data_IF_173630799022
#
_entry.id   IF_173630799022
#
_cell.length_a   1.000
_cell.length_b   1.000
_cell.length_c   1.000
_cell.angle_alpha   90.00
_cell.angle_beta   90.00
_cell.angle_gamma   90.00
#
_symmetry.space_group_name_H-M   'P 1'
#
loop_
_entity.id
_entity.type
_entity.pdbx_description
1 polymer ?
#
# COMPACT_ATOMS: atom_id res chain seq x y z
N UNK A 1 2.97 -6.58 21.38
CA UNK A 1 3.48 -6.93 20.44
C UNK A 1 3.68 -6.15 19.14
N UNK A 2 4.38 -6.77 18.13
CA UNK A 2 4.62 -5.95 16.63
C UNK A 2 4.03 -6.88 15.40
N UNK A 3 3.29 -5.88 14.76
CA UNK A 3 2.80 -6.60 13.52
C UNK A 3 2.90 -5.08 12.43
N UNK A 4 2.19 -5.60 11.32
CA UNK A 4 1.87 -4.49 10.45
C UNK A 4 0.03 -4.37 10.33
N UNK A 5 -0.38 -3.13 9.86
CA UNK A 5 -1.90 -3.08 9.38
C UNK A 5 -2.23 -3.58 8.06
N UNK A 6 -3.22 -4.65 7.84
CA UNK A 6 -3.41 -5.28 6.68
C UNK A 6 -4.66 -4.77 6.18
N UNK A 7 -5.57 -4.41 7.09
CA UNK A 7 -6.95 -4.12 7.30
C UNK A 7 -7.84 -2.73 7.66
N UNK A 8 -8.37 -2.29 7.28
CA UNK A 8 -8.97 -0.68 8.48
C UNK A 8 -10.30 -0.86 7.73
N UNK A 9 -11.34 -1.20 8.59
CA UNK A 9 -12.89 -1.22 8.45
C UNK A 9 -13.06 -1.33 9.35
N UNK A 10 -14.71 -0.53 9.48
CA UNK A 10 -15.34 0.00 10.83
C UNK A 10 -15.01 0.47 11.72
N UNK A 11 -13.26 1.29 11.93
CA UNK A 11 -12.54 2.08 12.83
C UNK A 11 -12.02 0.93 13.26
N UNK A 12 -11.63 -0.34 13.05
CA UNK A 12 -11.18 -1.56 13.35
C UNK A 12 -9.93 -1.49 12.88
N UNK A 13 -8.50 -1.82 13.33
CA UNK A 13 -7.53 -2.39 12.60
C UNK A 13 -6.63 -3.38 13.07
N UNK A 14 -7.01 -4.34 11.64
CA UNK A 14 -6.63 -5.97 11.65
C UNK A 14 -4.69 -6.14 11.55
N UNK A 15 -3.97 -6.47 12.33
CA UNK A 15 -2.72 -6.26 12.45
C UNK A 15 -2.45 -7.80 12.13
N UNK A 16 -1.46 -7.51 11.07
CA UNK A 16 -0.50 -9.41 11.08
C UNK A 16 0.32 -9.39 11.67
N UNK A 17 1.00 -10.22 12.45
CA UNK A 17 2.08 -10.62 13.14
C UNK A 17 2.81 -11.03 12.61
N UNK A 18 4.26 -11.04 12.56
CA UNK A 18 5.38 -12.12 11.57
C UNK A 18 5.42 -13.38 11.43
N UNK A 19 4.31 -14.04 12.78
CA UNK A 19 3.94 -15.49 12.62
C UNK A 19 2.41 -15.68 11.64
N UNK A 20 2.30 -14.41 10.90
CA UNK A 20 1.40 -14.69 10.00
C UNK A 20 -0.18 -14.57 10.84
N UNK A 21 -0.38 -14.53 12.14
CA UNK A 21 -1.36 -14.48 12.67
C UNK A 21 -2.10 -13.27 12.79
N UNK A 22 -3.42 -12.71 12.08
CA UNK A 22 -4.11 -11.67 12.64
C UNK A 22 -4.85 -11.33 13.66
N UNK A 23 -4.85 -9.98 14.49
CA UNK A 23 -5.07 -9.46 15.54
C UNK A 23 -6.36 -8.09 15.22
N UNK A 24 -7.71 -8.34 15.56
CA UNK A 24 -8.30 -7.03 15.56
C UNK A 24 -8.12 -6.55 16.54
N UNK A 25 -7.78 -4.79 16.31
CA UNK A 25 -7.12 -3.69 17.45
C UNK A 25 -8.45 -2.25 16.63
N UNK A 26 -8.35 -1.41 18.09
CA UNK A 26 -8.50 -0.39 17.69
C UNK A 26 -7.44 0.80 17.95
N UNK A 27 -7.39 1.65 17.70
CA UNK A 27 -6.60 2.96 17.67
C UNK A 27 -6.80 3.46 19.74
N UNK A 28 -6.01 3.56 20.27
CA UNK A 28 -6.07 4.06 21.09
C UNK A 28 -6.32 5.93 21.11
N UNK A 29 -7.56 6.42 22.24
CA UNK A 29 -8.03 7.97 21.63
C UNK A 29 -7.00 8.87 21.82
N UNK A 30 -5.60 8.54 22.26
CA UNK A 30 -4.34 9.47 22.00
C UNK A 30 -3.84 9.96 20.98
N UNK A 31 -3.58 8.81 19.76
CA UNK A 31 -3.85 8.89 18.43
C UNK A 31 -4.78 10.10 17.84
N UNK A 32 -6.21 10.61 18.06
CA UNK A 32 -6.75 11.70 18.04
C UNK A 32 -6.08 12.81 18.63
N UNK A 33 -5.44 13.06 20.08
CA UNK A 33 -5.46 14.29 20.44
C UNK A 33 -4.28 14.63 19.38
N UNK A 34 -2.98 13.51 19.06
CA UNK A 34 -1.94 13.69 18.80
C UNK A 34 -1.96 14.00 16.90
N UNK A 35 -3.61 13.76 16.26
CA UNK A 35 -3.53 14.40 14.91
C UNK A 35 -2.88 12.99 14.01
N UNK A 36 -2.61 11.87 14.34
CA UNK A 36 -2.17 10.72 13.87
C UNK A 36 -3.30 9.44 13.50
N UNK A 37 -3.35 9.41 12.39
CA UNK A 37 -4.41 8.50 12.17
C UNK A 37 -3.14 7.23 11.41
N UNK A 38 -3.73 5.87 12.34
CA UNK A 38 -3.32 4.78 11.81
C UNK A 38 -3.67 4.28 10.13
N UNK A 39 -3.06 3.61 9.03
CA UNK A 39 -3.59 3.53 8.11
C UNK A 39 -3.03 1.89 7.92
N UNK A 40 -3.54 1.86 6.49
CA UNK A 40 -3.31 0.39 6.24
C UNK A 40 -1.39 0.68 5.75
N UNK A 41 -1.17 -0.70 5.72
CA UNK A 41 0.64 -0.82 5.50
C UNK A 41 1.36 -0.54 6.98
N UNK A 42 0.98 0.67 8.05
CA UNK A 42 1.86 1.18 9.37
C UNK A 42 2.30 -0.37 9.90
N UNK A 43 3.68 0.03 10.49
CA UNK A 43 3.58 -0.73 10.71
C UNK A 43 3.69 -0.47 12.76
N UNK A 44 3.24 -1.06 13.65
CA UNK A 44 2.83 -0.79 14.81
C UNK A 44 2.90 -1.91 16.10
N UNK A 45 3.07 -1.17 17.23
CA UNK A 45 3.14 -1.90 18.30
C UNK A 45 1.73 -1.98 18.96
N UNK A 46 1.03 -3.24 19.32
CA UNK A 46 -0.14 -3.42 20.04
C UNK A 46 0.00 -4.30 20.88
N UNK A 47 -1.11 -4.25 21.77
CA UNK A 47 -1.65 -5.40 22.21
C UNK A 47 -3.08 -5.86 22.20
N UNK A 48 -2.86 -7.35 22.30
CA UNK A 48 -4.03 -8.29 22.45
C UNK A 48 -4.18 -9.08 23.43
N UNK A 49 -5.55 -8.97 24.06
CA UNK A 49 -6.08 -10.17 25.21
C UNK A 49 -6.75 -11.02 25.08
N UNK A 50 -7.27 -12.31 25.66
CA UNK A 50 -7.89 -13.16 25.30
C UNK A 50 -9.15 -12.85 25.88
N UNK A 51 -10.12 -12.43 24.20
CA UNK A 51 -11.37 -12.65 24.43
C UNK A 51 -12.01 -10.62 24.52
N UNK A 52 -10.92 -10.24 23.66
CA UNK A 52 -11.27 -8.60 23.31
C UNK A 52 -10.31 -7.94 22.56
N UNK A 53 -10.94 -7.01 21.76
CA UNK A 53 -9.97 -6.23 20.77
C UNK A 53 -8.91 -5.76 21.40
N UNK A 54 -7.78 -5.90 20.76
CA UNK A 54 -6.53 -5.76 20.79
C UNK A 54 -6.53 -3.82 20.80
N UNK A 55 -5.09 -3.39 21.54
CA UNK A 55 -4.99 -1.91 20.83
C UNK A 55 -3.87 -1.24 20.58
N UNK A 56 -4.12 -0.70 19.31
CA UNK A 56 -2.65 0.17 19.06
C UNK A 56 -2.08 0.87 20.38
N UNK A 57 -0.85 0.90 20.44
CA UNK A 57 0.03 1.59 21.14
C UNK A 57 0.52 2.84 20.57
N UNK A 58 1.66 2.14 19.55
CA UNK A 58 2.57 3.58 18.99
C UNK A 58 2.44 2.37 17.45
N UNK A 59 2.73 3.93 16.22
CA UNK A 59 3.00 3.33 15.13
C UNK A 59 4.58 4.25 14.87
N UNK A 60 5.63 3.03 14.08
CA UNK A 60 6.59 3.26 13.96
C UNK A 60 6.59 4.12 12.59
N UNK A 61 7.89 4.74 12.51
CA UNK A 61 8.06 5.85 11.15
C UNK A 61 7.59 5.16 9.69
N UNK A 62 7.37 6.27 9.22
CA UNK A 62 6.71 5.71 7.57
C UNK A 62 8.03 5.88 6.56
N UNK A 63 8.17 4.99 5.39
CA UNK A 63 9.28 4.86 4.83
C UNK A 63 8.34 6.26 3.65
N UNK A 64 7.35 5.65 3.54
CA UNK A 64 6.11 6.56 2.31
C UNK A 64 4.77 6.75 2.79
N UNK A 65 4.02 7.49 2.45
CA UNK A 65 2.80 7.21 2.25
C UNK A 65 2.14 7.86 1.05
N UNK A 66 1.00 6.85 0.46
CA UNK A 66 0.00 7.28 -0.67
C UNK A 66 -1.60 8.18 0.27
N UNK A 67 -1.66 8.69 -0.91
CA UNK A 67 -2.96 9.69 -0.38
C UNK A 67 -4.25 8.58 -0.81
N UNK A 68 -3.88 8.29 -2.15
CA UNK A 68 -5.46 7.55 -3.04
C UNK A 68 -4.45 6.35 -3.45
N UNK A 69 -4.90 5.00 -3.49
CA UNK A 69 -5.36 4.56 -1.99
C UNK A 69 -4.42 5.23 -0.62
N UNK A 70 -5.40 5.27 0.52
CA UNK A 70 -4.22 5.90 1.61
C UNK A 70 -3.78 4.70 1.95
N UNK A 71 -2.68 4.40 1.83
CA UNK A 71 -1.51 3.00 2.19
C UNK A 71 0.32 3.61 2.75
N UNK A 72 0.47 3.36 3.67
CA UNK A 72 1.56 3.34 4.02
C UNK A 72 3.04 2.27 3.56
N UNK A 73 4.08 2.46 3.59
CA UNK A 73 5.25 1.50 3.52
C UNK A 73 4.90 0.52 2.17
N UNK A 74 4.59 1.43 1.00
CA UNK A 74 4.78 0.54 -0.15
C UNK A 74 6.40 0.11 -0.49
N UNK A 75 6.98 -0.53 -0.88
CA UNK A 75 7.80 -1.03 -1.32
C UNK A 75 8.32 -0.80 -2.43
N UNK A 76 7.27 -1.49 -3.23
CA UNK A 76 6.93 -1.57 -4.90
C UNK A 76 5.78 -1.07 -5.48
N UNK A 77 5.39 -0.80 -6.58
CA UNK A 77 4.27 -0.27 -7.53
C UNK A 77 4.57 -0.83 -8.64
N UNK A 78 3.57 -1.83 -9.00
CA UNK A 78 3.04 -2.33 -10.77
C UNK A 78 2.52 -1.69 -11.52
N UNK A 79 3.18 -0.73 -12.58
CA UNK A 79 2.91 0.05 -13.34
C UNK A 79 2.07 -0.63 -14.49
N UNK A 80 0.59 -0.82 -14.47
CA UNK A 80 0.45 -1.67 -15.73
C UNK A 80 -0.42 -0.80 -16.92
N UNK A 81 0.53 -0.92 -18.22
CA UNK A 81 0.10 -0.43 -19.50
C UNK A 81 0.19 -1.35 -20.59
N UNK A 82 -0.80 -0.70 -21.52
CA UNK A 82 -1.41 -1.63 -22.31
C UNK A 82 -0.09 -0.91 -23.88
N UNK A 83 -0.01 -2.27 -23.70
CA UNK A 83 1.03 -1.85 -25.31
C UNK A 83 0.05 -1.68 -27.30
N UNK A 84 -1.21 -1.82 -26.61
CA UNK A 84 -1.94 -1.36 -27.58
C UNK A 84 -3.30 -1.74 -27.08
N UNK A 85 -4.28 -1.30 -27.40
CA UNK A 85 -6.21 -1.02 -27.31
C UNK A 85 -6.22 -0.43 -25.77
N UNK A 86 -6.00 0.35 -24.82
CA UNK A 86 -5.89 1.77 -25.96
C UNK A 86 -4.56 2.21 -26.63
N UNK A 87 -4.38 2.64 -27.43
CA UNK A 87 -2.58 3.46 -28.11
C UNK A 87 -1.90 3.77 -26.53
N UNK A 88 -0.48 3.00 -26.51
CA UNK A 88 0.32 3.61 -25.60
C UNK A 88 0.44 4.91 -25.53
N UNK A 89 0.64 5.64 -24.39
CA UNK A 89 0.77 6.66 -23.99
C UNK A 89 2.45 6.99 -22.89
N UNK A 90 3.14 7.17 -23.40
CA UNK A 90 4.11 7.21 -22.90
C UNK A 90 4.39 8.31 -22.03
N UNK A 91 3.99 10.08 -22.47
CA UNK A 91 3.26 10.84 -21.01
C UNK A 91 2.58 10.48 -20.10
N UNK A 92 1.61 9.62 -20.47
CA UNK A 92 0.88 9.08 -18.91
C UNK A 92 1.83 8.16 -18.03
N UNK A 93 2.62 6.99 -19.28
CA UNK A 93 3.68 6.52 -18.04
C UNK A 93 4.68 7.05 -17.20
N UNK A 94 5.72 7.76 -17.64
CA UNK A 94 6.23 9.07 -17.42
C UNK A 94 5.58 9.60 -15.69
N UNK A 95 4.43 10.21 -16.36
CA UNK A 95 3.79 11.00 -14.89
C UNK A 95 3.46 9.80 -14.27
N UNK A 96 3.34 8.76 -13.90
CA UNK A 96 3.36 7.74 -13.25
C UNK A 96 4.74 7.17 -12.25
N UNK A 97 5.29 7.42 -13.54
CA UNK A 97 6.71 6.80 -12.68
C UNK A 97 7.16 7.86 -11.93
N UNK A 98 7.37 9.07 -12.40
CA UNK A 98 7.50 10.47 -11.37
C UNK A 98 7.10 10.00 -10.01
N UNK A 99 5.38 10.36 -10.33
CA UNK A 99 4.74 10.07 -9.13
C UNK A 99 4.99 9.20 -7.92
N UNK A 100 5.58 7.94 -8.45
CA UNK A 100 5.96 6.96 -7.77
C UNK A 100 7.26 7.09 -7.05
N UNK A 101 8.40 7.56 -8.24
CA UNK A 101 9.48 7.85 -7.47
C UNK A 101 9.84 8.80 -6.78
N UNK A 102 8.99 10.42 -6.35
CA UNK A 102 8.68 10.95 -5.47
C UNK A 102 8.04 10.72 -4.02
N UNK A 103 7.32 9.22 -4.35
CA UNK A 103 7.06 9.17 -2.95
C UNK A 103 7.84 7.65 -2.31
N UNK A 104 9.19 7.64 -2.97
CA UNK A 104 9.91 6.53 -2.73
C UNK A 104 9.67 4.74 -2.88
N UNK A 105 8.89 4.76 -3.72
CA UNK A 105 8.42 3.80 -4.49
C UNK A 105 8.86 2.99 -5.81
N UNK A 106 9.66 1.71 -5.48
CA UNK A 106 9.92 1.57 -6.94
C UNK A 106 9.30 1.00 -8.00
N UNK A 107 9.08 1.89 -9.25
CA UNK A 107 8.26 1.33 -10.19
C UNK A 107 8.43 -0.22 -10.50
N UNK A 108 7.64 -0.79 -11.16
CA UNK A 108 8.24 -2.08 -12.16
C UNK A 108 6.95 -1.84 -13.15
N UNK A 109 7.54 -2.28 -13.96
CA UNK A 109 6.51 -1.52 -15.86
C UNK A 109 5.91 -2.86 -15.97
N UNK A 110 5.03 -2.87 -16.52
CA UNK A 110 4.66 -4.15 -17.30
C UNK A 110 3.39 -3.66 -17.89
N UNK A 111 3.78 -4.33 -19.74
CA UNK A 111 3.03 -3.99 -20.70
C UNK A 111 1.97 -5.64 -20.67
N UNK A 112 0.86 -5.09 -20.93
CA UNK A 112 -0.02 -5.89 -21.08
C UNK A 112 -1.20 -5.86 -22.51
N UNK A 113 -1.54 -6.80 -23.04
CA UNK A 113 -1.80 -6.97 -24.03
C UNK A 113 -1.23 -7.05 -25.54
N UNK A 114 0.48 -7.52 -25.08
CA UNK A 114 1.39 -7.71 -25.90
C UNK A 114 0.47 -8.98 -27.40
N UNK A 115 -0.55 -9.84 -26.99
CA UNK A 115 -0.84 -10.81 -27.62
C UNK A 115 -1.87 -10.06 -28.77
N UNK A 116 -2.19 -8.28 -28.82
CA UNK A 116 -2.94 -8.25 -30.05
C UNK A 116 -2.16 -7.47 -30.65
N UNK A 117 -0.73 -7.76 -30.51
CA UNK A 117 0.22 -6.79 -31.44
C UNK A 117 0.36 -7.65 -32.86
N UNK A 118 0.30 -7.16 -33.90
CA UNK A 118 0.83 -7.65 -35.65
C UNK A 118 2.29 -7.83 -34.93
N UNK A 119 2.69 -9.08 -36.22
CA UNK A 119 4.10 -8.95 -36.22
C UNK A 119 5.17 -8.02 -36.23
N UNK A 120 4.44 -6.71 -36.89
CA UNK A 120 5.10 -5.38 -37.37
C UNK A 120 5.74 -4.75 -36.01
N UNK A 121 5.07 -4.83 -34.99
CA UNK A 121 4.46 -3.86 -33.81
C UNK A 121 5.08 -4.55 -32.63
N UNK A 122 5.48 -6.25 -33.12
CA UNK A 122 6.08 -6.65 -32.01
C UNK A 122 7.90 -6.30 -32.57
N UNK A 123 8.17 -6.31 -33.97
CA UNK A 123 9.86 -5.86 -33.96
C UNK A 123 10.33 -4.40 -34.02
N UNK A 124 9.25 -3.99 -33.17
CA UNK A 124 9.76 -2.63 -33.23
C UNK A 124 9.79 -2.11 -32.06
#
# INVERSE_FOLDING_TARGET
MKGQIHQLLAGFYDVQTPDGKLYRTRARGNFRKRKISPMVGDFVSFTAESGSDGYILSIDPRRNTLVRPPVSNVDQAVVVTAAVEPSFSSNLLDRQLVALESQQIKPVIYFTKTDLLTAAQRDH
#
